data_IF_177372356342
#
_entry.id   IF_177372356342
#
_cell.length_a   1.000
_cell.length_b   1.000
_cell.length_c   1.000
_cell.angle_alpha   90.00
_cell.angle_beta   90.00
_cell.angle_gamma   90.00
#
_symmetry.space_group_name_H-M   'P 1'
#
loop_
_entity.id
_entity.type
_entity.pdbx_description
1 polymer ?
#
# COMPACT_ATOMS: atom_id res chain seq x y z
N UNK A 1 11.49 5.32 -19.02
CA UNK A 1 10.18 6.13 -18.16
C UNK A 1 9.23 6.18 -18.81
N UNK A 2 8.87 5.62 -20.17
CA UNK A 2 8.14 5.25 -20.89
C UNK A 2 7.00 4.18 -20.14
N UNK A 3 7.07 3.22 -19.93
CA UNK A 3 7.01 1.90 -19.21
C UNK A 3 6.30 2.70 -17.63
N UNK A 4 7.04 2.98 -17.01
CA UNK A 4 6.23 3.68 -15.71
C UNK A 4 5.34 4.56 -16.05
N UNK A 5 5.15 5.85 -16.50
CA UNK A 5 4.10 6.63 -16.83
C UNK A 5 2.83 6.09 -17.31
N UNK A 6 2.77 4.74 -18.19
CA UNK A 6 1.84 3.85 -18.92
C UNK A 6 1.29 3.38 -17.64
N UNK A 7 2.35 2.22 -16.48
CA UNK A 7 1.78 1.81 -15.32
C UNK A 7 0.84 2.76 -14.64
N UNK A 8 1.41 3.77 -14.54
CA UNK A 8 0.79 4.72 -13.74
C UNK A 8 -0.64 5.13 -14.25
N UNK A 9 -0.72 5.71 -15.45
CA UNK A 9 -2.19 5.40 -16.42
C UNK A 9 -2.75 4.32 -15.91
N UNK A 10 -2.27 2.89 -15.98
CA UNK A 10 -3.50 2.03 -15.76
C UNK A 10 -3.59 1.91 -14.33
N UNK A 11 -2.79 2.05 -13.22
CA UNK A 11 -3.19 2.20 -11.96
C UNK A 11 -4.30 3.26 -11.74
N UNK A 12 -4.76 4.34 -12.63
CA UNK A 12 -5.93 5.54 -12.36
C UNK A 12 -7.28 4.25 -12.73
N UNK A 13 -7.20 3.28 -13.78
CA UNK A 13 -8.36 2.52 -13.59
C UNK A 13 -8.47 1.29 -12.68
N UNK A 14 -7.20 1.11 -11.63
CA UNK A 14 -7.24 0.00 -10.98
C UNK A 14 -8.13 -0.15 -9.75
N UNK A 15 -9.59 -0.64 -9.69
CA UNK A 15 -10.71 -0.31 -8.89
C UNK A 15 -11.01 -1.38 -7.85
N UNK A 16 -10.03 -2.73 -8.15
CA UNK A 16 -9.99 -3.70 -7.05
C UNK A 16 -9.45 -3.59 -5.57
N UNK A 17 -9.61 -4.38 -4.79
CA UNK A 17 -9.02 -3.80 -3.60
C UNK A 17 -7.41 -3.67 -3.26
N UNK A 18 -7.09 -2.47 -3.21
CA UNK A 18 -5.94 -1.89 -2.95
C UNK A 18 -5.50 -1.45 -1.26
N UNK A 19 -4.26 -2.04 -0.91
CA UNK A 19 -3.90 -1.80 0.42
C UNK A 19 -2.66 -1.34 0.74
N UNK A 20 -2.33 -0.25 1.08
CA UNK A 20 -0.72 0.65 1.39
C UNK A 20 -0.70 0.32 3.00
N UNK A 21 0.70 -0.98 3.19
CA UNK A 21 1.33 -0.95 4.63
C UNK A 21 2.52 -0.37 4.46
N UNK A 22 2.64 0.83 5.26
CA UNK A 22 4.16 1.26 4.73
C UNK A 22 4.97 1.40 5.92
N UNK A 23 6.46 1.36 6.10
CA UNK A 23 7.07 1.83 7.52
C UNK A 23 6.95 3.13 7.67
N UNK A 24 6.30 3.33 8.96
CA UNK A 24 6.61 4.75 9.53
C UNK A 24 8.13 5.44 9.58
N UNK A 25 8.86 4.53 9.94
CA UNK A 25 10.29 5.07 9.98
C UNK A 25 11.64 5.04 8.83
N UNK A 26 10.66 4.69 7.66
CA UNK A 26 11.08 4.58 6.10
C UNK A 26 11.87 5.83 5.47
N UNK A 27 12.46 6.18 5.92
CA UNK A 27 12.86 8.03 4.91
C UNK A 27 13.00 7.57 3.06
N UNK A 28 13.34 6.39 3.20
CA UNK A 28 13.41 6.04 1.11
C UNK A 28 12.12 6.27 0.49
N UNK A 29 11.30 5.71 1.20
CA UNK A 29 9.89 5.64 0.96
C UNK A 29 8.76 6.87 1.17
N UNK A 30 9.49 7.16 2.41
CA UNK A 30 8.90 8.61 3.03
C UNK A 30 7.13 8.46 3.01
N UNK A 31 6.74 9.47 2.08
CA UNK A 31 5.03 9.51 2.15
C UNK A 31 4.86 9.37 0.67
N UNK A 32 5.22 7.75 -0.25
CA UNK A 32 4.86 6.79 -0.98
C UNK A 32 3.42 6.51 -1.36
N UNK A 33 2.88 6.20 -0.20
CA UNK A 33 1.43 5.87 0.16
C UNK A 33 0.48 6.75 -0.37
N UNK A 34 0.54 7.96 0.28
CA UNK A 34 0.00 9.24 -0.40
C UNK A 34 -0.89 10.20 -1.78
N UNK A 35 0.01 9.47 -2.74
CA UNK A 35 0.04 9.56 -3.98
C UNK A 35 -0.65 8.51 -4.94
N UNK A 36 -0.61 7.19 -4.49
CA UNK A 36 -1.02 6.05 -4.52
C UNK A 36 -2.52 5.97 -3.67
N UNK A 37 -2.85 5.92 -3.02
CA UNK A 37 -3.93 6.21 -2.02
C UNK A 37 -4.80 7.36 -3.18
N UNK A 38 -4.28 8.35 -3.14
CA UNK A 38 -5.05 9.53 -4.03
C UNK A 38 -5.56 8.93 -5.42
N UNK A 39 -4.63 7.84 -6.01
CA UNK A 39 -4.34 7.91 -7.70
C UNK A 39 -5.30 6.52 -8.02
N UNK A 40 -5.15 5.68 -7.17
CA UNK A 40 -5.54 4.53 -6.93
C UNK A 40 -7.20 4.30 -6.57
N UNK A 41 -8.45 3.80 -7.46
CA UNK A 41 -9.86 3.84 -7.49
C UNK A 41 -9.92 2.75 -6.16
N UNK A 42 -9.18 1.46 -5.76
CA UNK A 42 -9.68 0.33 -5.45
C UNK A 42 -8.80 0.87 -3.82
N UNK A 43 -8.21 1.53 -3.17
CA UNK A 43 -7.63 2.34 -2.20
C UNK A 43 -8.66 2.79 -1.39
N UNK A 44 -9.81 2.88 -2.30
CA UNK A 44 -10.94 4.26 -1.19
C UNK A 44 -11.15 3.59 0.03
N UNK A 45 -11.25 3.82 1.07
CA UNK A 45 -12.16 3.10 2.44
C UNK A 45 -11.41 2.00 2.73
N UNK A 46 -9.93 1.76 2.33
CA UNK A 46 -9.20 0.55 2.72
C UNK A 46 -8.37 1.12 3.77
N UNK A 47 -8.06 0.00 4.94
CA UNK A 47 -8.09 -0.04 5.80
C UNK A 47 -6.14 0.25 6.31
N UNK A 48 -6.02 1.46 5.32
CA UNK A 48 -4.37 1.35 5.08
C UNK A 48 -3.50 2.22 6.44
N UNK A 49 -2.61 1.77 6.47
CA UNK A 49 -1.77 1.95 8.01
C UNK A 49 -0.43 2.01 7.63
N UNK A 50 0.93 3.10 8.25
CA UNK A 50 1.76 3.07 8.75
C UNK A 50 2.44 2.72 9.91
N UNK A 51 2.93 1.02 10.14
CA UNK A 51 3.59 0.63 10.89
C UNK A 51 4.88 0.68 11.80
N UNK A 52 4.90 0.46 12.72
CA UNK A 52 6.41 1.03 13.68
C UNK A 52 7.45 0.40 13.01
N UNK A 53 7.74 -0.03 11.89
CA UNK A 53 8.99 0.07 10.71
C UNK A 53 9.66 0.31 10.07
N UNK A 54 10.61 0.56 9.58
CA UNK A 54 11.19 0.91 8.97
C UNK A 54 11.45 0.65 7.46
N UNK A 55 12.13 0.61 6.46
CA UNK A 55 12.68 -0.07 5.70
C UNK A 55 12.51 -1.29 5.00
N UNK A 56 12.78 -2.45 5.68
CA UNK A 56 12.19 -3.68 5.81
C UNK A 56 11.38 -4.12 6.73
N UNK A 57 9.88 -3.15 6.83
CA UNK A 57 8.78 -3.65 7.57
C UNK A 57 8.61 -4.89 8.03
N UNK A 58 8.89 -5.76 7.03
CA UNK A 58 8.56 -7.46 7.49
C UNK A 58 9.14 -7.73 8.31
N UNK A 59 10.85 -7.30 8.49
CA UNK A 59 11.69 -7.97 9.98
C UNK A 59 11.26 -7.07 10.90
N UNK A 60 10.83 -6.07 11.06
CA UNK A 60 10.44 -5.19 11.83
C UNK A 60 8.86 -5.55 12.49
N UNK A 61 7.75 -5.92 11.45
CA UNK A 61 6.78 -5.90 11.80
C UNK A 61 5.93 -6.75 11.00
N UNK A 62 6.40 -7.87 10.98
CA UNK A 62 6.00 -9.18 10.15
C UNK A 62 4.75 -9.67 10.37
N UNK A 63 4.46 -9.80 11.87
CA UNK A 63 3.09 -10.48 12.34
C UNK A 63 2.27 -9.69 11.95
N UNK A 64 2.26 -8.11 12.50
CA UNK A 64 1.09 -7.12 11.92
C UNK A 64 0.85 -7.11 9.92
N UNK A 65 1.48 -7.03 9.90
CA UNK A 65 1.70 -7.06 8.43
C UNK A 65 1.17 -8.06 7.55
N UNK A 66 1.53 -9.51 8.36
CA UNK A 66 0.55 -10.59 7.91
C UNK A 66 -0.50 -10.43 8.14
N UNK A 67 -1.19 -10.20 9.17
CA UNK A 67 -2.58 -10.10 10.14
C UNK A 67 -2.99 -9.12 8.92
N UNK A 68 -2.82 -7.36 8.88
CA UNK A 68 -3.78 -6.88 7.99
C UNK A 68 -3.98 -7.43 6.55
N UNK A 69 -2.74 -8.09 5.86
CA UNK A 69 -2.71 -8.88 4.34
C UNK A 69 -3.61 -9.46 4.92
N UNK A 70 -3.94 -10.88 5.54
CA UNK A 70 -5.03 -11.54 5.74
C UNK A 70 -6.12 -10.62 6.07
N UNK A 71 -6.31 -9.71 6.37
CA UNK A 71 -7.68 -9.48 6.88
C UNK A 71 -8.53 -8.70 5.79
N UNK A 72 -7.64 -8.07 4.65
CA UNK A 72 -7.70 -7.59 3.32
C UNK A 72 -8.67 -8.79 2.26
N UNK A 73 -7.96 -9.82 2.40
CA UNK A 73 -8.37 -10.98 1.47
C UNK A 73 -9.68 -11.39 2.42
N UNK A 74 -9.72 -11.33 3.32
CA UNK A 74 -11.04 -11.99 3.80
C UNK A 74 -12.13 -11.18 3.72
N UNK A 75 -11.95 -9.63 3.65
CA UNK A 75 -13.02 -8.84 4.07
C UNK A 75 -13.31 -8.29 2.13
N UNK A 76 -12.90 -9.22 1.56
CA UNK A 76 -12.86 -8.37 -0.22
C UNK A 76 -12.88 -10.03 -1.46
N UNK A 77 -13.01 -11.07 -0.29
CA UNK A 77 -13.17 -12.61 -1.05
C UNK A 77 -14.91 -12.88 -1.50
#
# INVERSE_FOLDING_TARGET
MAANNAAWAGLAGYERPFLTLFGRKDPILGKGDVPLQAHVPGAAGRPHARLDGSHFVQEDCGPELARRIVDLVRTTS
#
